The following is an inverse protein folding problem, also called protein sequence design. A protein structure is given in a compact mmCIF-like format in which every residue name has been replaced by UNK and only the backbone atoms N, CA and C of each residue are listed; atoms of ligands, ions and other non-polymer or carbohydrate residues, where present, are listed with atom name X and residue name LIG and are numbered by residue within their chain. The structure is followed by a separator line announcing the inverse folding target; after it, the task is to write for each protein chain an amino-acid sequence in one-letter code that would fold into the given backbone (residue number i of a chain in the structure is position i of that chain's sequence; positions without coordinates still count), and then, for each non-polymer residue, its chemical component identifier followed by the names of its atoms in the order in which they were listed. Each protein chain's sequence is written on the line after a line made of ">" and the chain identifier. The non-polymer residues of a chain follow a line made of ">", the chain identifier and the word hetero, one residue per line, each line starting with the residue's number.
data_IF_205914845179
#
_entry.id   IF_205914845179
#
_cell.length_a   1.000
_cell.length_b   1.000
_cell.length_c   1.000
_cell.angle_alpha   90.00
_cell.angle_beta   90.00
_cell.angle_gamma   90.00
#
_symmetry.space_group_name_H-M   'P 1'
#
loop_
_entity.id
_entity.type
_entity.pdbx_description
1 polymer ?
#
# COMPACT_ATOMS: atom_id res chain seq x y z
N UNK A 1 -37.47 -8.91 2.15
CA UNK A 1 -36.85 -7.78 1.54
C UNK A 1 -36.44 -6.57 2.73
N UNK A 2 -34.83 -6.69 2.90
CA UNK A 2 -34.30 -5.41 3.91
C UNK A 2 -34.82 -3.80 3.45
N UNK A 3 -35.60 -3.43 4.02
CA UNK A 3 -35.21 -1.99 4.00
C UNK A 3 -34.28 -1.12 4.23
N UNK A 4 -34.28 -0.12 3.31
CA UNK A 4 -33.56 1.00 2.81
C UNK A 4 -32.59 1.31 4.15
N UNK A 5 -33.25 1.53 4.92
CA UNK A 5 -32.68 1.99 6.23
C UNK A 5 -32.02 1.04 7.07
N UNK A 6 -32.09 -0.14 6.99
CA UNK A 6 -31.29 -1.15 7.52
C UNK A 6 -29.82 -1.53 6.61
N UNK A 7 -30.21 -1.56 5.23
CA UNK A 7 -29.33 -1.63 4.93
C UNK A 7 -28.34 -0.32 4.75
N UNK A 8 -28.66 0.79 4.75
CA UNK A 8 -27.62 1.51 5.36
C UNK A 8 -26.99 1.90 6.52
N UNK A 9 -27.43 1.26 7.49
CA UNK A 9 -26.85 0.71 9.31
C UNK A 9 -26.15 -0.28 8.29
N UNK A 10 -26.26 -1.02 8.20
CA UNK A 10 -25.61 -2.17 7.38
C UNK A 10 -23.90 -1.78 7.05
N UNK A 11 -24.03 -0.83 6.23
CA UNK A 11 -23.23 -0.49 4.86
C UNK A 11 -21.96 0.27 6.07
N UNK A 12 -22.80 1.18 7.00
CA UNK A 12 -22.16 1.92 7.67
C UNK A 12 -21.19 1.68 8.60
N UNK A 13 -22.04 0.11 9.24
CA UNK A 13 -20.72 -0.62 10.37
C UNK A 13 -19.87 -1.39 9.63
N UNK A 14 -19.76 -1.63 8.13
CA UNK A 14 -19.38 -2.35 7.32
C UNK A 14 -17.82 -1.08 7.53
N UNK A 15 -18.77 -0.28 7.00
CA UNK A 15 -17.44 0.63 6.80
C UNK A 15 -16.45 1.06 7.87
N UNK A 16 -17.20 1.59 8.83
CA UNK A 16 -16.80 2.33 10.20
C UNK A 16 -15.75 0.91 10.72
N UNK A 17 -15.82 -0.46 10.54
CA UNK A 17 -15.22 -1.61 10.58
C UNK A 17 -13.76 -1.53 9.70
N UNK A 18 -14.07 -1.73 8.34
CA UNK A 18 -13.42 -1.46 7.48
C UNK A 18 -11.74 -0.09 8.05
N UNK A 19 -12.33 0.90 7.91
CA UNK A 19 -11.63 1.73 8.26
C UNK A 19 -11.08 1.85 9.93
N UNK A 20 -11.74 1.45 10.83
CA UNK A 20 -10.93 1.14 12.20
C UNK A 20 -9.78 0.32 11.73
N UNK A 21 -9.88 -0.80 10.99
CA UNK A 21 -9.07 -1.87 10.95
C UNK A 21 -7.91 -1.65 9.93
N UNK A 22 -8.26 -0.24 9.16
CA UNK A 22 -7.02 0.50 8.06
C UNK A 22 -6.46 1.14 9.19
N UNK A 23 -7.52 2.25 10.07
CA UNK A 23 -6.10 2.67 10.70
C UNK A 23 -5.37 2.39 12.07
N UNK A 24 -5.83 1.17 12.40
CA UNK A 24 -5.12 0.18 13.54
C UNK A 24 -3.86 -0.30 12.83
N UNK A 25 -4.11 -1.07 11.55
CA UNK A 25 -2.62 -1.21 10.50
C UNK A 25 -1.74 -0.30 10.28
N UNK A 26 -2.30 0.93 10.22
CA UNK A 26 -1.13 1.94 10.06
C UNK A 26 -0.89 2.45 10.79
N UNK A 27 -1.33 2.24 12.52
CA UNK A 27 -0.64 2.81 13.71
C UNK A 27 0.26 1.57 14.10
N UNK A 28 -0.28 0.40 13.95
CA UNK A 28 0.70 -0.92 14.65
C UNK A 28 1.56 -0.69 12.90
N UNK A 29 1.75 -0.18 12.28
CA UNK A 29 2.95 -0.09 11.41
C UNK A 29 3.91 1.00 11.92
N UNK A 30 2.80 2.25 11.76
CA UNK A 30 4.12 3.88 12.46
C UNK A 30 4.53 3.38 14.11
N UNK A 31 3.89 2.82 14.89
CA UNK A 31 3.92 2.49 16.34
C UNK A 31 4.78 0.90 16.54
N UNK A 32 4.75 0.36 15.85
CA UNK A 32 5.56 -1.04 16.04
C UNK A 32 6.99 -1.11 16.68
N UNK A 33 7.16 -1.44 17.96
CA UNK A 33 7.68 -0.89 18.90
C UNK A 33 8.83 -0.26 18.65
N UNK A 34 8.88 0.88 18.52
CA UNK A 34 9.43 2.76 18.90
C UNK A 34 9.93 1.80 20.58
N UNK A 35 11.20 2.41 21.33
CA UNK A 35 12.60 1.54 19.78
C UNK A 35 12.86 0.17 20.35
N UNK A 36 13.18 -0.28 18.92
CA UNK A 36 13.42 -2.05 19.31
C UNK A 36 15.06 -1.65 19.70
N UNK A 37 15.11 -2.40 20.99
CA UNK A 37 16.30 -2.29 21.69
C UNK A 37 17.61 -2.76 20.81
N UNK A 38 18.20 -1.61 20.21
CA UNK A 38 19.42 -1.39 19.59
C UNK A 38 19.92 -2.69 19.32
N UNK A 39 20.41 -3.90 18.43
CA UNK A 39 21.04 -4.83 18.31
C UNK A 39 22.32 -4.27 18.80
N UNK A 40 23.00 -4.99 20.04
CA UNK A 40 24.55 -4.28 20.61
C UNK A 40 25.54 -4.74 19.36
N UNK A 41 25.65 -4.34 18.47
CA UNK A 41 26.38 -4.69 16.84
C UNK A 41 27.33 -4.15 16.87
N UNK A 42 28.09 -4.33 17.97
CA UNK A 42 29.47 -3.95 17.22
C UNK A 42 30.42 -3.78 16.20
N UNK A 43 29.86 -4.46 15.31
CA UNK A 43 30.68 -4.75 14.05
C UNK A 43 31.43 -6.42 13.85
N UNK A 44 31.12 -7.11 15.29
CA UNK A 44 32.20 -8.14 15.30
C UNK A 44 31.44 -9.48 15.63
N UNK A 45 31.26 -9.17 17.00
CA UNK A 45 30.27 -10.06 17.80
C UNK A 45 29.04 -10.64 17.18
N UNK A 46 28.17 -10.11 17.15
CA UNK A 46 26.89 -10.05 16.53
C UNK A 46 27.25 -11.26 15.07
N UNK A 47 27.96 -10.29 13.83
CA UNK A 47 28.27 -10.89 12.92
C UNK A 47 28.80 -12.20 12.79
N UNK A 48 29.94 -12.28 13.41
CA UNK A 48 30.72 -13.65 13.65
C UNK A 48 29.61 -14.80 14.46
N UNK A 49 28.60 -14.73 15.50
CA UNK A 49 27.88 -15.53 15.78
C UNK A 49 26.99 -16.07 14.99
N UNK A 50 26.13 -14.97 14.09
CA UNK A 50 25.58 -15.56 12.73
C UNK A 50 25.81 -16.05 11.85
N UNK A 51 26.68 -15.83 11.88
CA UNK A 51 27.63 -16.18 10.43
C UNK A 51 28.11 -18.16 11.40
N UNK A 52 28.60 -18.22 12.43
CA UNK A 52 28.91 -19.28 13.00
C UNK A 52 27.71 -20.24 13.28
N UNK A 53 26.87 -19.52 13.61
CA UNK A 53 25.63 -20.85 13.73
C UNK A 53 25.20 -20.93 12.65
N UNK A 54 25.77 -20.50 11.48
CA UNK A 54 24.85 -21.25 10.16
C UNK A 54 23.38 -20.25 9.66
N UNK A 55 23.16 -19.46 10.78
CA UNK A 55 22.60 -18.30 9.84
C UNK A 55 22.35 -17.63 8.85
N UNK A 56 22.28 -16.41 8.38
CA UNK A 56 22.24 -15.62 7.21
C UNK A 56 22.19 -14.33 7.68
N UNK A 57 23.20 -13.88 7.85
CA UNK A 57 23.71 -12.14 8.09
C UNK A 57 23.64 -11.55 7.19
N UNK A 58 22.37 -10.63 7.42
CA UNK A 58 22.15 -9.59 6.31
C UNK A 58 22.33 -8.14 6.96
N UNK A 59 23.36 -7.73 6.02
CA UNK A 59 23.78 -6.43 6.39
C UNK A 59 22.80 -5.23 4.74
N UNK A 60 23.00 -3.78 5.80
CA UNK A 60 22.12 -2.86 4.92
C UNK A 60 23.89 -2.22 4.84
N UNK A 61 24.31 -1.67 3.86
CA UNK A 61 25.31 -0.97 3.95
C UNK A 61 24.91 0.64 3.16
N UNK A 62 25.01 1.53 3.89
CA UNK A 62 24.88 3.38 3.88
C UNK A 62 25.80 3.59 2.53
N UNK A 63 26.01 2.87 1.44
CA UNK A 63 26.25 3.40 0.14
C UNK A 63 25.90 3.89 -1.03
N UNK A 64 25.85 4.42 -1.98
CA UNK A 64 25.10 5.04 -3.08
C UNK A 64 25.66 3.90 -3.28
N UNK A 65 24.33 3.27 -5.05
CA UNK A 65 24.65 2.14 -5.25
C UNK A 65 23.60 2.69 -6.99
N UNK A 66 23.94 2.71 -7.92
CA UNK A 66 23.37 3.02 -9.20
C UNK A 66 22.40 1.40 -9.63
N UNK A 67 21.34 1.77 -9.32
CA UNK A 67 20.34 0.98 -9.89
C UNK A 67 19.96 0.43 -11.45
N UNK A 68 20.00 1.91 -11.83
CA UNK A 68 20.07 1.98 -13.57
C UNK A 68 21.19 3.39 -14.01
N UNK A 69 20.88 3.62 -15.22
CA UNK A 69 21.80 4.57 -15.71
C UNK A 69 22.03 6.27 -15.09
N UNK A 70 20.64 6.32 -14.66
CA UNK A 70 19.81 7.48 -14.03
C UNK A 70 19.27 7.52 -12.53
N UNK A 71 19.40 6.57 -12.04
CA UNK A 71 18.62 6.33 -10.80
C UNK A 71 19.65 6.04 -10.00
N UNK A 72 20.71 6.32 -9.05
CA UNK A 72 20.75 5.95 -7.72
C UNK A 72 20.18 5.81 -6.51
N UNK A 73 20.31 4.92 -5.76
CA UNK A 73 19.71 4.68 -4.21
C UNK A 73 20.75 4.82 -3.21
N UNK A 74 20.28 5.43 -1.86
CA UNK A 74 21.12 5.56 -0.87
C UNK A 74 21.34 4.51 -0.14
N UNK A 75 21.50 3.55 -0.62
CA UNK A 75 21.74 2.17 0.61
C UNK A 75 21.42 0.25 -0.41
N UNK A 76 22.29 -0.28 -0.49
CA UNK A 76 21.60 -1.93 -0.52
C UNK A 76 22.03 -2.56 0.46
N UNK A 77 21.54 -3.56 0.21
CA UNK A 77 21.40 -4.69 1.11
C UNK A 77 21.99 -6.15 0.50
N UNK A 78 22.86 -6.98 1.53
CA UNK A 78 23.53 -8.05 0.66
C UNK A 78 23.47 -9.32 2.09
N UNK A 79 23.15 -10.38 1.72
CA UNK A 79 22.93 -11.61 2.67
C UNK A 79 24.13 -12.32 2.45
N UNK A 80 24.80 -12.59 3.62
CA UNK A 80 25.80 -13.64 3.73
C UNK A 80 25.62 -14.95 4.59
N UNK A 81 26.01 -15.81 4.12
CA UNK A 81 25.48 -17.21 4.80
C UNK A 81 26.87 -17.98 4.79
N UNK A 82 27.81 -18.36 5.97
CA UNK A 82 28.97 -19.10 6.02
C UNK A 82 28.53 -20.58 5.96
N UNK A 83 28.90 -21.36 4.99
CA UNK A 83 29.23 -23.04 5.46
C UNK A 83 30.47 -23.32 5.92
N UNK A 84 30.25 -23.76 7.13
CA UNK A 84 31.76 -23.76 7.57
C UNK A 84 32.39 -25.49 7.18
N UNK A 85 31.62 -26.39 7.03
CA UNK A 85 31.98 -27.44 6.77
C UNK A 85 33.15 -27.37 5.47
N UNK A 86 32.28 -26.61 4.36
CA UNK A 86 33.27 -26.54 2.60
C UNK A 86 33.72 -25.17 3.14
N UNK A 87 33.81 -24.39 3.96
CA UNK A 87 34.25 -22.93 4.21
C UNK A 87 34.05 -22.43 2.69
N UNK A 88 32.69 -22.15 2.59
CA UNK A 88 32.00 -21.58 1.55
C UNK A 88 31.54 -20.47 2.23
N UNK A 89 31.29 -19.03 1.51
CA UNK A 89 30.39 -18.00 1.54
C UNK A 89 29.65 -17.63 0.58
N UNK A 90 28.37 -18.05 0.62
CA UNK A 90 27.21 -18.01 -0.07
C UNK A 90 26.76 -15.84 0.03
N UNK A 91 27.08 -15.15 -0.90
CA UNK A 91 26.71 -13.85 -0.92
C UNK A 91 24.84 -13.94 -1.99
N UNK A 92 24.37 -13.11 -1.61
CA UNK A 92 23.20 -12.58 -2.18
C UNK A 92 23.27 -12.05 -3.73
N UNK A 93 23.01 -12.65 -4.73
CA UNK A 93 23.06 -11.93 -6.01
C UNK A 93 24.54 -12.43 -6.87
N UNK A 94 25.37 -13.85 -5.93
CA UNK A 94 26.43 -14.39 -6.99
C UNK A 94 25.47 -16.11 -6.81
N UNK A 95 26.04 -16.36 -8.02
CA UNK A 95 25.35 -17.64 -8.71
C UNK A 95 26.14 -18.86 -8.06
N UNK A 96 27.25 -18.72 -7.23
CA UNK A 96 28.19 -19.79 -7.28
C UNK A 96 28.92 -18.91 -5.25
N UNK A 97 29.16 -19.94 -4.65
CA UNK A 97 29.60 -19.75 -3.24
C UNK A 97 30.86 -19.49 -3.23
N UNK A 98 31.30 -18.25 -2.99
CA UNK A 98 32.97 -18.04 -2.42
C UNK A 98 33.78 -19.36 -1.21
N UNK A 99 34.76 -19.56 -1.62
CA UNK A 99 35.74 -19.74 -0.79
C UNK A 99 36.71 -18.84 -0.55
N UNK A 100 36.67 -18.57 1.00
CA UNK A 100 36.90 -17.88 1.86
C UNK A 100 38.52 -18.23 2.20
N UNK A 101 38.79 -19.80 2.82
CA UNK A 101 40.07 -19.87 2.93
C UNK A 101 40.90 -21.13 1.80
N UNK A 102 41.86 -20.75 1.32
CA UNK A 102 42.72 -21.08 0.44
C UNK A 102 44.18 -21.59 0.70
N UNK A 103 44.93 -22.82 1.20
CA UNK A 103 45.94 -23.18 1.48
C UNK A 103 47.21 -22.87 0.65
N UNK A 104 46.90 -22.18 -0.97
CA UNK A 104 47.65 -22.02 -1.22
C UNK A 104 48.10 -20.69 -1.46
N UNK A 105 47.33 -19.53 -1.38
CA UNK A 105 48.12 -18.71 -0.94
C UNK A 105 49.55 -18.25 -0.63
N UNK A 106 50.30 -18.53 -1.66
CA UNK A 106 51.79 -18.07 -1.31
C UNK A 106 51.93 -16.53 -1.49
N UNK A 107 51.32 -16.05 -2.48
CA UNK A 107 51.73 -14.51 -3.08
C UNK A 107 51.55 -13.74 -1.66
N UNK A 108 52.67 -12.93 -1.86
CA UNK A 108 52.95 -11.61 -0.58
C UNK A 108 51.41 -11.13 -0.68
N UNK A 109 51.10 -10.28 -1.70
CA UNK A 109 50.35 -9.28 -2.26
C UNK A 109 48.63 -9.44 -2.71
N UNK A 110 48.79 -11.12 -1.69
CA UNK A 110 46.97 -11.69 -1.82
C UNK A 110 46.53 -11.59 -3.20
N UNK A 111 45.46 -12.65 -3.51
CA UNK A 111 44.40 -12.44 -4.72
C UNK A 111 43.61 -11.25 -4.69
N UNK A 112 43.15 -10.60 -5.36
CA UNK A 112 42.04 -10.27 -5.81
C UNK A 112 41.57 -10.47 -6.81
N UNK A 113 40.13 -10.53 -6.43
CA UNK A 113 39.08 -11.18 -7.48
C UNK A 113 37.81 -10.07 -7.32
N UNK A 114 37.37 -9.91 -9.28
CA UNK A 114 36.03 -9.07 -9.04
C UNK A 114 34.82 -9.76 -9.37
N UNK A 115 33.73 -9.20 -8.50
CA UNK A 115 32.92 -10.12 -8.55
C UNK A 115 31.76 -8.87 -8.62
N UNK A 116 30.40 -9.07 -9.82
CA UNK A 116 29.35 -8.36 -9.28
C UNK A 116 27.86 -9.11 -9.00
N UNK A 117 27.39 -8.19 -8.09
CA UNK A 117 26.38 -9.00 -7.43
C UNK A 117 25.09 -8.15 -7.86
N UNK A 118 23.87 -8.97 -7.69
CA UNK A 118 22.58 -8.34 -7.49
C UNK A 118 22.12 -7.93 -6.25
N UNK A 119 22.25 -6.46 -5.44
CA UNK A 119 21.62 -6.61 -4.66
C UNK A 119 20.47 -5.73 -4.06
N UNK A 120 19.44 -5.67 -3.28
CA UNK A 120 18.16 -5.24 -3.06
C UNK A 120 18.74 -3.62 -2.62
N UNK A 121 18.40 -2.75 -3.10
CA UNK A 121 18.52 -1.49 -3.22
C UNK A 121 17.55 -0.56 -2.36
N UNK A 122 17.71 0.40 -1.91
CA UNK A 122 16.39 1.38 -1.60
C UNK A 122 16.79 2.44 -0.76
N UNK A 123 16.04 3.28 -0.73
CA UNK A 123 16.07 4.77 0.01
C UNK A 123 15.80 4.66 1.76
N UNK A 124 15.74 5.57 2.28
CA UNK A 124 14.99 5.76 3.53
C UNK A 124 14.09 6.38 3.43
N UNK A 125 13.35 7.49 2.27
CA UNK A 125 12.40 7.89 2.10
C UNK A 125 11.21 7.47 1.84
N UNK A 126 9.78 8.23 1.16
CA UNK A 126 8.89 7.71 0.55
C UNK A 126 7.94 7.19 1.87
N UNK A 127 7.66 5.68 1.64
CA UNK A 127 6.71 5.20 2.42
C UNK A 127 7.25 5.24 4.09
N UNK A 128 8.75 5.38 4.14
CA UNK A 128 8.85 4.99 5.75
C UNK A 128 8.79 6.49 6.40
N UNK A 129 8.98 6.05 7.61
CA UNK A 129 8.76 7.11 8.53
C UNK A 129 10.23 7.40 9.65
N UNK A 130 10.56 8.83 10.10
CA UNK A 130 11.99 9.22 9.87
C UNK A 130 12.52 8.36 10.92
N UNK A 131 11.94 8.06 12.01
CA UNK A 131 12.34 6.66 13.02
C UNK A 131 12.36 6.00 12.57
N UNK A 132 12.06 4.86 11.75
CA UNK A 132 12.03 3.85 11.29
C UNK A 132 13.83 3.79 11.26
N UNK A 133 14.62 2.45 11.39
CA UNK A 133 15.58 2.29 11.69
C UNK A 133 15.99 2.16 10.11
N UNK A 134 17.42 2.63 10.07
CA UNK A 134 17.91 2.80 8.45
C UNK A 134 17.89 1.58 7.62
N UNK A 135 18.33 0.62 8.13
CA UNK A 135 18.20 -0.69 7.72
C UNK A 135 16.58 -1.08 7.21
N UNK A 136 15.66 -1.11 8.12
CA UNK A 136 14.54 -1.41 8.05
C UNK A 136 13.88 -0.74 6.84
N UNK A 137 14.34 0.78 6.86
CA UNK A 137 13.93 1.70 5.86
C UNK A 137 14.43 1.40 4.60
N UNK A 138 15.39 1.31 3.98
CA UNK A 138 16.29 0.65 2.76
C UNK A 138 15.34 -0.88 2.57
N UNK A 139 15.27 -1.85 3.51
CA UNK A 139 14.61 -3.41 3.26
C UNK A 139 13.05 -2.70 2.64
N UNK A 140 12.34 -2.30 3.44
CA UNK A 140 10.94 -1.85 3.55
C UNK A 140 10.71 -0.78 2.08
N UNK A 141 11.78 0.05 1.35
CA UNK A 141 11.27 0.65 0.06
C UNK A 141 11.92 -0.65 -0.46
N UNK A 142 12.75 -1.12 -0.95
CA UNK A 142 12.65 -2.43 -1.58
C UNK A 142 11.71 -3.51 -1.65
N UNK A 143 11.37 -4.04 -0.63
CA UNK A 143 10.11 -4.69 -0.34
C UNK A 143 8.16 -3.90 -1.27
N UNK A 144 8.72 -2.54 -1.59
CA UNK A 144 7.68 -2.10 -1.93
C UNK A 144 8.25 -1.76 -3.46
N UNK A 145 9.25 -1.28 -4.41
CA UNK A 145 9.80 -0.88 -5.48
C UNK A 145 9.85 -2.04 -5.98
N UNK A 146 10.75 -2.99 -5.71
CA UNK A 146 11.62 -4.37 -6.07
C UNK A 146 12.50 -4.42 -6.82
N UNK A 147 12.96 -2.83 -6.33
CA UNK A 147 14.52 -2.72 -7.03
C UNK A 147 15.75 -2.88 -6.83
N UNK A 148 16.68 -3.44 -7.91
CA UNK A 148 17.86 -3.98 -7.82
C UNK A 148 18.67 -3.53 -8.13
N UNK A 149 20.33 -3.31 -7.44
CA UNK A 149 20.96 -2.18 -7.91
C UNK A 149 22.79 -3.52 -8.59
N UNK A 150 23.28 -3.32 -9.40
CA UNK A 150 24.21 -4.30 -10.10
C UNK A 150 25.36 -3.49 -8.76
N UNK A 151 25.93 -4.00 -7.68
CA UNK A 151 27.06 -3.78 -6.87
C UNK A 151 28.25 -4.72 -7.19
N UNK A 152 29.32 -3.90 -7.71
CA UNK A 152 30.67 -4.21 -8.07
C UNK A 152 31.45 -4.22 -6.90
N UNK A 153 31.75 -5.73 -6.55
CA UNK A 153 32.49 -5.95 -5.28
C UNK A 153 34.14 -6.48 -6.04
N UNK A 154 34.74 -6.07 -5.06
CA UNK A 154 36.24 -6.65 -5.22
C UNK A 154 36.51 -7.48 -3.56
N UNK A 155 37.12 -8.64 -4.20
CA UNK A 155 37.24 -10.26 -3.01
C UNK A 155 38.74 -10.19 -2.99
N UNK A 156 39.66 -9.57 -1.99
CA UNK A 156 41.04 -10.03 -1.80
C UNK A 156 41.07 -10.59 -0.67
N UNK A 157 41.78 -12.36 -0.91
CA UNK A 157 42.80 -13.09 0.06
C UNK A 157 43.87 -12.33 0.09
N UNK A 158 44.34 -12.52 1.43
CA UNK A 158 45.64 -11.92 2.29
C UNK A 158 46.26 -13.04 3.27
N UNK A 159 47.40 -13.04 3.43
CA UNK A 159 47.69 -13.90 4.33
C UNK A 159 48.50 -12.88 5.45
N UNK A 160 48.34 -12.54 6.38
CA UNK A 160 48.72 -11.56 8.05
C UNK A 160 49.99 -12.79 8.65
N UNK A 161 50.59 -12.02 9.41
CA UNK A 161 51.43 -12.97 9.96
C UNK A 161 52.25 -14.28 9.75
N UNK A 162 52.70 -14.18 8.70
CA UNK A 162 53.73 -15.43 7.88
C UNK A 162 53.12 -16.35 7.46
N UNK A 163 51.28 -16.12 7.11
CA UNK A 163 51.03 -17.23 6.75
C UNK A 163 49.80 -17.67 7.84
N UNK A 164 50.08 -17.22 9.42
CA UNK A 164 49.27 -17.59 10.05
C UNK A 164 48.07 -16.97 10.60
N UNK A 165 47.73 -16.12 9.94
CA UNK A 165 46.36 -15.42 10.08
C UNK A 165 45.77 -15.17 8.65
N UNK A 166 44.67 -16.14 7.89
CA UNK A 166 44.03 -15.77 6.78
C UNK A 166 43.09 -15.26 6.97
N UNK A 167 43.05 -13.95 5.89
CA UNK A 167 42.03 -12.68 5.94
C UNK A 167 41.56 -12.89 4.40
N UNK A 168 39.96 -12.68 4.80
CA UNK A 168 39.17 -12.90 3.34
C UNK A 168 38.12 -11.64 3.39
N UNK A 169 38.57 -10.66 2.29
CA UNK A 169 37.73 -9.05 2.30
C UNK A 169 36.81 -9.16 1.08
N UNK A 170 35.32 -8.82 1.14
CA UNK A 170 34.85 -8.50 0.38
C UNK A 170 34.55 -6.39 0.62
N UNK A 171 34.93 -5.82 -0.76
CA UNK A 171 34.58 -4.55 -0.34
C UNK A 171 34.26 -4.21 -1.66
N UNK A 172 33.70 -2.74 -1.80
CA UNK A 172 33.43 -1.86 -3.17
C UNK A 172 33.93 -2.02 -3.83
N UNK A 173 34.10 -2.44 -5.16
CA UNK A 173 35.00 -1.65 -6.56
C UNK A 173 34.47 -0.62 -6.63
N UNK A 174 34.94 0.31 -5.80
CA UNK A 174 35.03 1.92 -6.64
C UNK A 174 36.03 2.99 -6.11
N UNK A 175 36.58 4.14 -6.66
CA UNK A 175 37.41 5.26 -6.51
C UNK A 175 36.65 5.85 -5.03
N UNK A 176 36.88 6.15 -3.86
CA UNK A 176 36.63 7.25 -3.14
C UNK A 176 35.97 6.16 -2.15
N UNK A 177 35.56 4.81 -2.27
CA UNK A 177 35.15 4.27 -0.43
C UNK A 177 36.57 4.03 0.17
N UNK A 178 37.04 4.12 1.26
CA UNK A 178 37.92 3.47 1.97
C UNK A 178 38.24 2.46 2.14
N UNK A 179 39.18 2.07 2.47
CA UNK A 179 39.69 0.88 3.03
C UNK A 179 38.71 -0.34 3.69
N UNK A 180 37.60 -0.13 3.57
CA UNK A 180 36.18 -0.48 4.52
C UNK A 180 35.66 -1.84 3.69
N UNK A 181 36.16 -2.72 4.41
CA UNK A 181 35.77 -4.32 3.79
C UNK A 181 33.90 -3.99 4.33
N UNK A 182 33.26 -4.40 3.46
CA UNK A 182 31.60 -4.73 3.68
C UNK A 182 31.54 -5.88 4.21
N UNK A 183 32.56 -6.87 4.49
CA UNK A 183 32.79 -8.06 5.21
C UNK A 183 33.80 -8.73 5.32
N UNK A 184 34.60 -8.77 6.48
CA UNK A 184 36.40 -9.46 6.31
C UNK A 184 35.76 -10.38 7.05
N UNK A 185 36.73 -11.37 7.16
CA UNK A 185 36.33 -12.62 7.46
C UNK A 185 38.17 -13.21 7.85
N UNK A 186 38.52 -13.53 8.95
CA UNK A 186 39.96 -13.81 9.68
C UNK A 186 39.74 -15.33 10.25
N UNK A 187 40.84 -16.01 9.92
CA UNK A 187 41.08 -17.40 11.01
C UNK A 187 42.37 -17.40 10.79
N UNK A 188 42.60 -17.66 12.34
CA UNK A 188 44.27 -18.45 13.07
C UNK A 188 44.03 -19.57 12.61
N UNK A 189 45.58 -20.01 11.62
CA UNK A 189 45.88 -21.27 11.29
C UNK A 189 44.97 -21.75 10.31
N UNK A 190 44.37 -23.51 10.80
CA UNK A 190 43.40 -24.22 10.29
C UNK A 190 42.56 -24.53 10.92
N UNK A 191 42.23 -23.62 12.18
CA UNK A 191 41.08 -23.80 13.28
C UNK A 191 39.92 -22.97 13.02
N UNK A 192 38.62 -23.86 12.20
CA UNK A 192 37.45 -23.04 11.95
C UNK A 192 36.39 -22.60 12.86
N UNK A 193 36.59 -22.70 14.13
CA UNK A 193 36.51 -22.20 15.36
C UNK A 193 37.03 -20.33 16.01
N UNK A 194 38.20 -20.34 15.10
CA UNK A 194 38.72 -19.39 15.29
C UNK A 194 38.08 -18.54 14.16
N UNK A 195 37.15 -18.44 13.58
CA UNK A 195 36.77 -17.51 12.55
C UNK A 195 36.18 -16.38 12.96
N UNK A 196 36.83 -15.32 13.03
CA UNK A 196 35.87 -14.03 13.16
C UNK A 196 35.42 -13.33 11.85
N UNK A 197 34.08 -12.91 12.00
CA UNK A 197 33.62 -11.85 10.87
C UNK A 197 33.76 -10.43 11.56
N UNK A 198 33.84 -9.47 10.44
CA UNK A 198 33.65 -7.94 10.86
C UNK A 198 33.08 -7.59 10.07
N UNK A 199 32.34 -6.84 10.34
CA UNK A 199 31.40 -5.36 9.37
C UNK A 199 31.68 -4.11 9.90
N UNK A 200 31.31 -3.44 8.60
CA UNK A 200 31.40 -1.87 9.45
C UNK A 200 31.23 -1.47 10.07
N UNK A 201 31.30 -0.47 11.13
CA UNK A 201 30.78 -0.25 12.19
C UNK A 201 29.38 0.81 11.59
N UNK A 202 27.91 0.98 12.41
CA UNK A 202 26.87 2.30 12.31
C UNK A 202 27.76 3.65 12.28
N UNK A 203 27.61 4.26 11.60
CA UNK A 203 26.33 4.34 10.57
C UNK A 203 26.16 3.55 9.02
N UNK A 204 27.67 3.37 8.72
CA UNK A 204 28.04 2.74 7.59
C UNK A 204 27.44 1.12 7.25
N UNK A 205 27.00 0.57 8.40
CA UNK A 205 26.24 -0.31 7.64
C UNK A 205 25.70 -1.20 9.18
N UNK A 206 24.31 -1.48 9.19
CA UNK A 206 23.14 -1.74 10.17
C UNK A 206 22.86 -3.32 9.70
N UNK A 207 22.12 -4.31 10.76
CA UNK A 207 21.23 -5.22 10.81
C UNK A 207 19.75 -4.82 10.79
N UNK A 208 18.84 -5.71 9.91
CA UNK A 208 17.70 -5.33 10.28
C UNK A 208 17.25 -5.79 11.46
N UNK A 209 16.42 -4.62 12.56
CA UNK A 209 15.52 -4.72 13.46
C UNK A 209 14.89 -6.03 13.53
N UNK A 210 14.78 -6.49 14.86
CA UNK A 210 13.67 -7.26 15.23
C UNK A 210 12.11 -6.98 14.91
N UNK A 211 11.77 -6.17 14.58
CA UNK A 211 10.21 -5.82 14.09
C UNK A 211 9.97 -5.55 12.97
N UNK A 212 11.27 -5.38 11.96
CA UNK A 212 11.26 -5.36 10.44
C UNK A 212 10.41 -6.59 9.87
N UNK A 213 10.20 -8.04 10.32
CA UNK A 213 9.41 -8.60 9.59
C UNK A 213 7.89 -8.35 9.66
N UNK A 214 7.85 -7.78 11.13
CA UNK A 214 6.29 -7.73 11.62
C UNK A 214 6.09 -6.46 10.89
N UNK A 215 6.44 -5.50 9.97
CA UNK A 215 6.38 -4.32 9.62
C UNK A 215 6.17 -4.51 8.20
N UNK A 216 7.08 -5.69 7.29
CA UNK A 216 6.73 -5.97 6.04
C UNK A 216 5.60 -7.09 6.60
N UNK A 217 5.14 -7.69 7.53
CA UNK A 217 3.76 -8.17 7.40
C UNK A 217 2.51 -7.31 7.28
N UNK A 218 2.85 -6.60 7.93
CA UNK A 218 1.47 -5.31 7.91
C UNK A 218 1.60 -3.86 7.20
N UNK A 219 3.01 -3.72 5.96
CA UNK A 219 3.27 -2.62 4.56
C UNK A 219 2.36 -3.85 3.77
N UNK A 220 2.61 -5.00 3.40
CA UNK A 220 1.91 -6.23 2.70
C UNK A 220 0.41 -6.29 2.81
N UNK A 221 -0.14 -6.14 3.69
CA UNK A 221 -1.60 -5.79 3.74
C UNK A 221 -2.02 -4.72 3.51
N UNK A 222 -1.35 -3.69 4.41
CA UNK A 222 -1.86 -2.04 4.20
C UNK A 222 -1.88 -1.32 3.15
N UNK A 223 -0.43 -1.42 2.06
CA UNK A 223 -0.92 -1.36 1.10
C UNK A 223 -1.68 -1.50 -0.21
N UNK A 224 -2.05 -3.12 -0.35
CA UNK A 224 -3.37 -2.91 -1.04
C UNK A 224 -4.64 -2.57 -0.26
N UNK A 225 -4.84 -2.52 0.70
CA UNK A 225 -6.11 -1.86 1.37
C UNK A 225 -6.19 -0.51 1.59
N UNK A 226 -5.02 0.29 1.64
CA UNK A 226 -5.35 1.55 1.09
C UNK A 226 -5.63 2.23 -0.41
N UNK A 227 -4.93 1.11 -1.40
CA UNK A 227 -5.39 0.73 -2.72
C UNK A 227 -7.08 1.08 -2.90
N UNK A 228 -7.28 -0.08 -1.93
CA UNK A 228 -9.13 -0.07 -1.87
C UNK A 228 -9.76 1.07 -1.39
N UNK A 229 -9.42 1.24 -0.28
CA UNK A 229 -9.65 2.45 0.51
C UNK A 229 -9.60 3.89 -0.07
N UNK A 230 -8.78 3.78 -0.86
CA UNK A 230 -8.74 5.23 -1.60
C UNK A 230 -9.82 5.57 -2.83
N UNK A 231 -10.02 4.03 -3.35
CA UNK A 231 -10.59 4.03 -4.87
C UNK A 231 -12.41 4.24 -4.13
N UNK A 232 -12.66 3.10 -2.60
CA UNK A 232 -13.89 3.60 -1.99
C UNK A 232 -14.44 5.05 -1.76
N UNK A 233 -13.38 5.49 -1.16
CA UNK A 233 -13.69 6.91 -0.83
C UNK A 233 -13.38 8.19 -2.16
N UNK A 234 -12.62 8.07 -2.85
CA UNK A 234 -12.71 8.64 -4.29
C UNK A 234 -14.21 8.78 -5.02
N UNK A 235 -14.58 7.20 -5.00
CA UNK A 235 -16.20 7.32 -5.87
C UNK A 235 -17.00 7.83 -4.43
N UNK A 236 -16.59 7.53 -3.19
CA UNK A 236 -17.87 8.64 -2.65
C UNK A 236 -17.87 9.85 -2.26
N UNK A 237 -16.27 10.47 -2.76
CA UNK A 237 -15.97 12.12 -2.90
C UNK A 237 -16.37 12.46 -4.08
N UNK A 238 -16.68 11.59 -4.98
CA UNK A 238 -17.48 11.90 -6.02
C UNK A 238 -18.83 12.03 -6.05
N UNK A 239 -19.50 10.56 -5.67
CA UNK A 239 -20.86 11.17 -5.13
C UNK A 239 -21.49 12.65 -3.88
N UNK A 240 -20.29 12.84 -3.11
CA UNK A 240 -20.80 13.73 -1.84
C UNK A 240 -20.37 15.42 -2.91
N UNK A 241 -19.26 15.36 -3.53
CA UNK A 241 -19.21 16.48 -4.65
C UNK A 241 -20.77 16.94 -5.85
N UNK A 242 -20.57 15.73 -5.91
CA UNK A 242 -22.25 15.82 -7.03
C UNK A 242 -23.24 16.26 -6.05
N UNK A 243 -23.47 15.48 -4.90
CA UNK A 243 -24.96 16.05 -4.25
C UNK A 243 -24.49 17.68 -3.52
N UNK A 244 -23.92 18.11 -3.13
CA UNK A 244 -23.47 19.30 -2.79
C UNK A 244 -23.44 20.02 -4.27
N UNK A 245 -22.70 19.83 -5.20
CA UNK A 245 -23.22 20.44 -6.29
C UNK A 245 -24.54 20.49 -6.83
N UNK A 246 -25.99 20.13 -6.70
CA UNK A 246 -26.80 19.74 -7.06
C UNK A 246 -27.90 20.60 -6.06
N UNK A 247 -27.35 20.75 -4.80
CA UNK A 247 -28.06 21.73 -3.67
C UNK A 247 -27.79 22.94 -3.75
N UNK A 248 -26.54 23.38 -4.11
CA UNK A 248 -26.08 24.67 -4.75
C UNK A 248 -26.61 25.44 -6.03
N UNK A 249 -26.52 24.33 -7.29
CA UNK A 249 -27.34 24.75 -8.32
C UNK A 249 -28.83 24.59 -7.76
N UNK A 250 -29.32 24.14 -7.00
CA UNK A 250 -31.16 24.17 -6.57
C UNK A 250 -31.06 25.37 -6.00
N UNK A 251 -30.18 25.89 -5.13
CA UNK A 251 -30.43 27.71 -4.37
C UNK A 251 -30.33 28.25 -4.98
N UNK A 252 -29.03 27.99 -6.44
CA UNK A 252 -28.84 29.26 -7.14
C UNK A 252 -30.10 29.42 -8.21
N UNK A 253 -30.81 28.52 -8.58
CA UNK A 253 -31.86 28.53 -9.27
C UNK A 253 -33.08 29.26 -8.47
N UNK A 254 -32.99 28.65 -7.19
CA UNK A 254 -34.57 29.27 -6.51
C UNK A 254 -34.14 30.52 -6.57
N UNK A 255 -32.67 31.35 -6.10
CA UNK A 255 -32.79 32.52 -5.66
C UNK A 255 -33.00 33.34 -7.40
N UNK A 256 -32.81 32.95 -8.58
CA UNK A 256 -32.65 33.08 -9.65
C UNK A 256 -34.61 33.75 -9.96
N UNK A 257 -35.11 32.40 -9.82
CA UNK A 257 -36.18 32.23 -9.96
C UNK A 257 -37.01 33.76 -9.13
N UNK A 258 -36.51 33.43 -8.22
CA UNK A 258 -37.42 34.70 -6.56
C UNK A 258 -36.88 35.90 -6.94
N UNK A 259 -35.85 36.49 -7.72
CA UNK A 259 -35.02 37.57 -8.11
C UNK A 259 -35.83 37.92 -9.23
N UNK A 260 -36.10 36.70 -10.48
CA UNK A 260 -37.14 37.30 -11.84
C UNK A 260 -38.55 37.62 -11.35
N UNK A 261 -39.15 36.85 -9.99
CA UNK A 261 -40.48 37.14 -9.04
C UNK A 261 -40.80 38.48 -9.04
N UNK A 262 -39.43 38.91 -8.23
CA UNK A 262 -39.81 39.68 -7.15
C UNK A 262 -39.01 40.88 -8.37
N UNK A 263 -38.63 41.23 -9.10
CA UNK A 263 -38.14 42.23 -10.19
C UNK A 263 -39.76 42.21 -11.26
N UNK A 264 -39.83 40.96 -11.54
CA UNK A 264 -41.53 41.45 -12.31
C UNK A 264 -42.63 42.19 -11.18
N UNK A 265 -42.66 41.74 -10.19
CA UNK A 265 -43.54 42.38 -9.54
C UNK A 265 -43.46 43.59 -9.02
N UNK A 266 -41.77 44.24 -8.77
CA UNK A 266 -41.63 45.43 -8.92
C UNK A 266 -41.75 46.19 -9.89
N UNK A 267 -41.74 45.73 -10.93
CA UNK A 267 -42.13 47.15 -12.69
C UNK A 267 -43.60 46.61 -12.32
N UNK A 268 -44.41 45.79 -11.67
CA UNK A 268 -46.21 45.66 -12.32
C UNK A 268 -46.78 46.77 -11.36
N UNK A 269 -45.58 46.73 -9.90
CA UNK A 269 -46.55 47.56 -9.13
C UNK A 269 -47.64 46.94 -8.73
N UNK A 270 -47.80 45.49 -8.82
CA UNK A 270 -48.62 44.74 -7.84
C UNK A 270 -47.87 44.20 -6.17
N UNK A 271 -48.79 44.08 -5.95
CA UNK A 271 -48.94 43.51 -3.93
C UNK A 271 -48.31 42.42 -3.90
N UNK A 272 -47.37 41.01 -3.21
CA UNK A 272 -47.33 39.66 -4.05
C UNK A 272 -48.54 38.71 -3.01
N UNK A 273 -49.74 39.50 -2.51
CA UNK A 273 -51.27 38.77 -2.19
C UNK A 273 -51.75 38.64 -3.47
N UNK A 274 -51.97 39.56 -4.37
CA UNK A 274 -52.43 39.72 -5.84
C UNK A 274 -51.83 39.12 -6.84
N UNK A 275 -50.79 38.26 -6.54
CA UNK A 275 -50.48 37.39 -7.13
C UNK A 275 -50.76 36.16 -7.24
N UNK A 276 -50.68 36.01 -5.91
CA UNK A 276 -50.64 34.23 -5.50
C UNK A 276 -52.69 34.39 -5.88
N UNK A 277 -53.62 34.89 -5.67
CA UNK A 277 -55.07 35.08 -5.62
C UNK A 277 -54.95 34.93 -7.38
N UNK A 278 -54.11 35.59 -8.08
CA UNK A 278 -54.02 35.72 -9.56
C UNK A 278 -54.02 34.01 -10.23
N UNK A 279 -52.49 33.97 -9.61
CA UNK A 279 -52.06 32.11 -9.87
C UNK A 279 -53.26 31.01 -9.25
N UNK A 280 -53.58 31.79 -8.13
CA UNK A 280 -54.70 30.52 -7.52
C UNK A 280 -56.10 30.30 -8.53
N UNK A 281 -56.53 31.15 -9.20
CA UNK A 281 -57.40 31.84 -9.78
C UNK A 281 -57.26 30.82 -11.37
N UNK A 282 -56.24 31.24 -12.20
CA UNK A 282 -55.87 30.31 -13.17
C UNK A 282 -55.79 29.02 -12.89
N UNK A 283 -54.94 28.39 -11.46
CA UNK A 283 -54.90 27.33 -11.44
C UNK A 283 -56.50 27.02 -11.49
N UNK A 284 -56.92 27.64 -10.78
CA UNK A 284 -58.59 27.12 -10.74
C UNK A 284 -59.34 26.97 -11.58
N UNK A 285 -59.26 27.94 -12.70
CA UNK A 285 -59.69 27.81 -14.00
C UNK A 285 -58.99 27.19 -14.66
N UNK A 286 -57.43 26.52 -14.58
CA UNK A 286 -57.09 25.49 -15.28
C UNK A 286 -57.32 24.45 -14.83
N UNK A 287 -58.09 23.72 -13.70
CA UNK A 287 -58.38 22.67 -13.00
C UNK A 287 -60.23 22.87 -13.53
N UNK A 288 -60.59 23.49 -13.82
CA UNK A 288 -62.49 23.95 -14.09
C UNK A 288 -62.16 24.05 -15.44
N UNK A 289 -61.12 23.73 -16.08
CA UNK A 289 -61.37 23.87 -17.74
C UNK A 289 -61.84 22.67 -18.23
N UNK A 290 -62.69 22.69 -19.37
CA UNK A 290 -62.99 21.75 -19.90
C UNK A 290 -62.39 20.40 -20.64
N UNK A 291 -60.98 20.75 -20.42
CA UNK A 291 -60.29 19.68 -20.93
C UNK A 291 -59.63 18.53 -19.40
N UNK A 292 -60.17 19.11 -18.26
CA UNK A 292 -59.40 18.68 -16.69
C UNK A 292 -60.51 17.52 -16.52
N UNK A 293 -62.13 18.20 -17.05
CA UNK A 293 -63.22 17.33 -17.20
C UNK A 293 -63.27 16.30 -17.83
N UNK A 294 -63.04 16.62 -19.26
CA UNK A 294 -62.85 15.37 -19.74
C UNK A 294 -62.28 14.14 -19.37
N UNK A 295 -60.86 14.53 -18.72
CA UNK A 295 -60.29 13.11 -18.23
C UNK A 295 -60.83 12.71 -16.99
N UNK A 296 -61.68 13.92 -16.05
CA UNK A 296 -62.59 13.11 -15.45
C UNK A 296 -64.19 12.57 -15.56
N UNK A 297 -63.88 11.19 -15.97
CA UNK A 297 -65.06 10.31 -16.16
C UNK A 297 -66.05 11.03 -16.77
N UNK A 298 -66.63 10.83 -18.11
CA UNK A 298 -67.97 10.28 -18.81
C UNK A 298 -68.87 9.39 -17.97
N UNK A 299 -69.28 9.47 -16.67
CA UNK A 299 -70.38 8.65 -15.82
C UNK A 299 -71.51 8.99 -15.78
N UNK A 300 -72.26 7.97 -16.42
CA UNK A 300 -73.69 8.24 -16.41
C UNK A 300 -74.52 8.78 -18.12
N UNK A 301 -74.59 7.89 -19.39
CA UNK A 301 -75.32 7.76 -20.02
C UNK A 301 -76.47 6.44 -19.00
N UNK A 302 -77.46 7.20 -19.04
CA UNK A 302 -78.40 5.77 -18.03
C UNK A 302 -78.93 5.93 -19.74
N UNK A 303 -79.00 3.93 -19.60
CA UNK A 303 -79.87 3.71 -20.97
C UNK A 303 -81.25 3.24 -20.13
N UNK A 304 -82.65 3.22 -20.42
CA UNK A 304 -83.60 2.76 -19.75
C UNK A 304 -83.96 1.69 -19.40
N UNK A 305 -84.02 0.82 -18.49
CA UNK A 305 -84.81 -0.48 -18.43
C UNK A 305 -85.52 -1.67 -19.22
N UNK A 306 -84.65 -2.74 -19.54
CA UNK A 306 -85.44 -4.06 -20.06
C UNK A 306 -85.31 -4.79 -19.42
N UNK A 307 -86.41 -5.68 -19.06
CA UNK A 307 -86.70 -6.75 -17.59
C UNK A 307 -85.98 -8.05 -18.02
N UNK A 308 -85.50 -8.89 -16.83
CA UNK A 308 -85.37 -10.05 -16.29
C UNK A 308 -84.92 -11.29 -17.62
N UNK A 309 -84.89 -12.49 -16.87
CA UNK A 309 -84.26 -12.97 -16.00
C UNK A 309 -83.68 -14.34 -16.06
N UNK A 310 -82.62 -14.62 -14.74
CA UNK A 310 -82.09 -16.40 -14.85
C UNK A 310 -80.91 -16.76 -15.56
N UNK A 311 -80.26 -17.24 -14.77
CA UNK A 311 -79.78 -18.45 -14.34
C UNK A 311 -78.37 -19.16 -14.34
N UNK A 312 -78.16 -19.64 -12.95
CA UNK A 312 -77.64 -20.99 -13.44
C UNK A 312 -75.84 -20.81 -13.54
N UNK A 313 -74.79 -21.10 -12.23
CA UNK A 313 -73.82 -22.60 -12.18
C UNK A 313 -72.98 -22.53 -13.41
N UNK A 314 -71.43 -22.32 -13.46
CA UNK A 314 -70.85 -23.49 -12.39
C UNK A 314 -68.97 -23.19 -12.32
N UNK A 315 -68.98 -23.78 -10.70
CA UNK A 315 -67.22 -23.87 -10.91
C UNK A 315 -66.57 -24.27 -12.04
N UNK A 316 -65.57 -24.38 -12.50
CA UNK A 316 -63.87 -25.40 -13.13
C UNK A 316 -62.90 -24.30 -12.84
N UNK A 317 -62.33 -24.54 -11.93
CA UNK A 317 -60.97 -26.07 -11.95
C UNK A 317 -60.42 -26.33 -13.29
N UNK A 318 -59.42 -25.98 -13.15
CA UNK A 318 -58.38 -26.83 -13.58
C UNK A 318 -56.69 -25.38 -13.76
N UNK A 319 -55.74 -26.17 -13.29
CA UNK A 319 -54.88 -26.82 -12.61
C UNK A 319 -54.11 -27.37 -14.08
N UNK A 320 -52.79 -27.63 -14.62
CA UNK A 320 -52.28 -28.48 -15.35
C UNK A 320 -50.65 -27.77 -16.24
N UNK A 321 -50.12 -28.02 -15.02
CA UNK A 321 -48.56 -28.41 -15.51
C UNK A 321 -47.60 -27.58 -16.66
N UNK A 322 -46.38 -27.37 -15.68
CA UNK A 322 -45.28 -27.88 -16.03
C UNK A 322 -44.80 -28.56 -17.66
N UNK A 323 -43.34 -28.53 -17.44
CA UNK A 323 -42.47 -29.09 -18.58
C UNK A 323 -41.44 -27.99 -19.37
N UNK A 324 -40.56 -28.03 -19.30
CA UNK A 324 -39.04 -28.37 -19.33
C UNK A 324 -38.09 -27.89 -18.38
#
# INVERSE_FOLDING_TARGET
>A
MIGPWKLCRIIWRLFLAIFGSWLLLALLWALLPFPSAEHNDNGTDYATKVLLSGKTLRRVYWSSVMVDAYTSRQGFALDYKLDRANLTLAVSGLEQPLSIFRHTLADVNGRMEEANVTARAGDTDGANLPWFPQADAILLFWQIHREYANVPLTLQWSAQEAGVVQKFDISLNGRGHGDDALLSLKMWGNDTSTIRASVPLQPNSSSPSYTYPVRVAVILVLAPFSLLFADVVESFGGLFNTLVSWIFTAIFFGLVVSGVVAAGMYCLGKHPQELVDMVGDELQKLRDSEVMRRWRGTDGEEVPAGNSPEQKKSSTEADVSHVC
#
